data_IF_932395282723
#
_entry.id   IF_932395282723
#
_cell.length_a   1.000
_cell.length_b   1.000
_cell.length_c   1.000
_cell.angle_alpha   90.00
_cell.angle_beta   90.00
_cell.angle_gamma   90.00
#
_symmetry.space_group_name_H-M   'P 1'
#
loop_
_entity.id
_entity.type
_entity.pdbx_description
1 polymer ?
#
# COMPACT_ATOMS: atom_id res chain seq x y z
N UNK A 1 -24.38 -21.22 -1.05
CA UNK A 1 -22.91 -20.52 -1.36
C UNK A 1 -22.14 -20.82 -0.36
N UNK A 2 -21.63 -22.01 -0.78
CA UNK A 2 -20.32 -23.04 0.46
C UNK A 2 -19.00 -22.03 0.54
N UNK A 3 -19.26 -21.38 1.81
CA UNK A 3 -18.41 -20.96 2.38
C UNK A 3 -16.94 -21.44 2.19
N UNK A 4 -15.61 -21.67 1.36
CA UNK A 4 -14.58 -22.40 1.80
C UNK A 4 -13.76 -22.37 2.84
N UNK A 5 -13.13 -23.14 3.32
CA UNK A 5 -12.73 -22.69 4.51
C UNK A 5 -11.21 -21.94 4.58
N UNK A 6 -10.54 -21.08 5.54
CA UNK A 6 -9.45 -20.60 5.08
C UNK A 6 -8.29 -21.65 4.87
N UNK A 7 -7.72 -21.65 3.54
CA UNK A 7 -6.83 -22.49 3.04
C UNK A 7 -5.53 -21.85 3.52
N UNK A 8 -4.77 -23.10 4.60
CA UNK A 8 -3.80 -22.77 5.81
C UNK A 8 -2.54 -23.26 4.59
N UNK A 9 -2.43 -24.00 3.51
CA UNK A 9 -1.72 -24.56 3.10
C UNK A 9 -1.16 -24.06 1.83
N UNK A 10 0.44 -23.23 1.71
CA UNK A 10 0.76 -22.44 0.58
C UNK A 10 0.72 -23.58 -1.24
N UNK A 11 0.53 -24.48 -1.15
CA UNK A 11 0.58 -25.65 -2.55
C UNK A 11 -1.18 -25.33 -3.13
N UNK A 12 -1.82 -25.36 -1.92
CA UNK A 12 -3.32 -25.21 -2.45
C UNK A 12 -3.67 -24.02 -2.55
N UNK A 13 -2.86 -22.72 -2.19
CA UNK A 13 -2.81 -21.45 -2.60
C UNK A 13 -2.26 -21.07 -4.00
N UNK A 14 -1.47 -21.41 -4.17
CA UNK A 14 -0.78 -21.86 -5.40
C UNK A 14 -1.38 -22.35 -6.82
N UNK A 15 -2.08 -23.20 -6.04
CA UNK A 15 -2.68 -24.22 -7.27
C UNK A 15 -4.38 -23.32 -7.33
N UNK A 16 -4.92 -22.57 -6.32
CA UNK A 16 -6.33 -21.55 -6.48
C UNK A 16 -5.91 -20.45 -7.53
N UNK A 17 -4.57 -20.02 -7.28
CA UNK A 17 -4.33 -18.57 -7.72
C UNK A 17 -4.03 -19.50 -9.65
N UNK A 18 -3.73 -20.47 -9.66
CA UNK A 18 -3.42 -20.37 -10.99
C UNK A 18 -4.66 -21.55 -11.66
N UNK A 19 -5.59 -21.82 -10.69
CA UNK A 19 -7.05 -21.80 -11.68
C UNK A 19 -7.66 -20.58 -12.01
N UNK A 20 -7.95 -19.81 -10.99
CA UNK A 20 -8.42 -18.31 -11.53
C UNK A 20 -7.89 -17.30 -12.12
N UNK A 21 -6.59 -17.30 -11.71
CA UNK A 21 -6.07 -16.58 -13.04
C UNK A 21 -6.32 -17.02 -14.32
N UNK A 22 -6.03 -18.54 -14.30
CA UNK A 22 -6.80 -19.11 -16.13
C UNK A 22 -7.92 -18.63 -16.51
N UNK A 23 -9.04 -19.29 -15.95
CA UNK A 23 -10.80 -19.38 -15.75
C UNK A 23 -11.00 -17.95 -16.15
N UNK A 24 -10.96 -16.92 -15.15
CA UNK A 24 -11.47 -15.39 -14.81
C UNK A 24 -10.17 -13.71 -15.13
N UNK A 25 -9.04 -14.60 -15.21
CA UNK A 25 -7.87 -13.72 -15.26
C UNK A 25 -7.89 -12.06 -14.21
N UNK A 26 -8.87 -12.68 -13.21
CA UNK A 26 -8.91 -12.04 -11.81
C UNK A 26 -7.82 -11.76 -11.10
N UNK A 27 -7.69 -10.29 -10.58
CA UNK A 27 -6.76 -9.73 -10.04
C UNK A 27 -6.11 -10.43 -8.97
N UNK A 28 -5.13 -10.10 -8.14
CA UNK A 28 -4.89 -10.95 -7.08
C UNK A 28 -5.64 -10.43 -5.63
N UNK A 29 -6.11 -9.24 -5.84
CA UNK A 29 -7.09 -9.09 -4.61
C UNK A 29 -7.97 -9.50 -4.54
N UNK A 30 -8.68 -9.88 -5.97
CA UNK A 30 -10.01 -10.47 -5.95
C UNK A 30 -9.92 -12.16 -5.79
N UNK A 31 -8.75 -12.61 -5.99
CA UNK A 31 -8.13 -14.29 -6.01
C UNK A 31 -7.96 -14.15 -4.28
N UNK A 32 -7.23 -12.92 -3.30
CA UNK A 32 -6.79 -13.43 -2.16
C UNK A 32 -8.67 -13.20 -1.40
N UNK A 33 -9.37 -12.14 -2.18
CA UNK A 33 -10.73 -12.14 -1.33
C UNK A 33 -11.67 -13.86 -1.69
N UNK A 34 -11.64 -14.09 -2.99
CA UNK A 34 -12.41 -15.31 -2.87
C UNK A 34 -11.95 -16.64 -1.93
N UNK A 35 -10.50 -16.72 -1.76
CA UNK A 35 -9.95 -17.75 -1.11
C UNK A 35 -10.16 -17.07 0.69
N UNK A 36 -10.70 -16.19 1.03
CA UNK A 36 -10.17 -15.17 2.51
C UNK A 36 -9.49 -15.11 2.97
N UNK A 37 -7.94 -15.00 2.47
CA UNK A 37 -6.51 -14.34 2.42
C UNK A 37 -6.42 -13.02 2.25
N UNK A 38 -4.99 -12.84 3.25
CA UNK A 38 -4.88 -11.58 2.49
C UNK A 38 -4.48 -11.27 1.09
N UNK A 39 -4.06 -10.47 0.68
CA UNK A 39 -3.33 -10.29 -0.71
C UNK A 39 -1.90 -10.46 -0.45
N UNK A 40 -0.81 -9.94 0.73
CA UNK A 40 0.20 -10.85 1.36
C UNK A 40 0.07 -11.93 1.38
N UNK A 41 -0.91 -12.85 2.16
CA UNK A 41 -0.53 -14.57 2.18
C UNK A 41 -0.43 -14.64 0.39
N UNK A 42 -1.52 -14.29 -0.31
CA UNK A 42 -1.44 -15.42 -1.53
C UNK A 42 0.38 -14.86 -2.51
N UNK A 43 0.59 -13.73 -2.13
CA UNK A 43 1.81 -13.34 -2.52
C UNK A 43 3.07 -14.17 -2.01
N UNK A 44 3.32 -14.29 -0.84
CA UNK A 44 3.65 -14.87 0.14
C UNK A 44 3.90 -16.55 -0.49
N UNK A 45 2.78 -17.24 -0.09
CA UNK A 45 2.45 -18.45 -0.95
C UNK A 45 3.29 -18.58 -2.18
N UNK A 46 3.95 -18.08 -2.94
CA UNK A 46 4.82 -18.29 -4.11
C UNK A 46 6.11 -17.78 -3.97
N UNK A 47 6.71 -17.46 -2.26
CA UNK A 47 7.64 -17.37 -2.14
C UNK A 47 9.04 -18.44 -2.87
N UNK A 48 9.78 -18.63 -3.31
CA UNK A 48 11.00 -19.60 -3.78
C UNK A 48 9.97 -20.66 -4.79
N UNK A 49 8.77 -20.26 -5.31
CA UNK A 49 8.70 -20.64 -6.65
C UNK A 49 9.19 -19.63 -7.83
N UNK A 50 9.29 -20.44 -9.21
CA UNK A 50 9.83 -20.08 -9.80
C UNK A 50 9.17 -20.47 -11.20
N UNK A 51 8.96 -19.82 -12.37
CA UNK A 51 8.57 -19.55 -13.34
C UNK A 51 9.33 -20.85 -14.34
N UNK A 52 9.98 -20.98 -14.11
CA UNK A 52 11.10 -22.14 -14.96
C UNK A 52 10.31 -23.45 -14.48
N UNK A 53 9.95 -23.50 -13.11
CA UNK A 53 9.02 -25.01 -12.85
C UNK A 53 7.75 -25.13 -13.43
N UNK A 54 7.19 -24.00 -14.21
CA UNK A 54 5.83 -24.10 -14.48
C UNK A 54 5.05 -23.51 -13.95
N UNK A 55 5.09 -22.76 -12.67
CA UNK A 55 4.57 -21.59 -11.94
C UNK A 55 3.87 -20.65 -12.54
N UNK A 56 2.75 -20.42 -13.01
CA UNK A 56 2.65 -19.11 -12.98
C UNK A 56 2.93 -17.57 -12.58
N UNK A 57 3.58 -17.78 -10.80
CA UNK A 57 3.61 -16.56 -10.44
C UNK A 57 5.40 -17.43 -9.74
N UNK A 58 5.97 -16.67 -9.42
CA UNK A 58 7.19 -16.54 -8.25
C UNK A 58 7.46 -15.24 -7.73
N UNK A 59 7.52 -15.25 -6.38
CA UNK A 59 8.00 -14.35 -5.54
C UNK A 59 9.33 -14.58 -4.70
N UNK A 60 9.49 -13.66 -4.49
CA UNK A 60 11.53 -13.57 -3.78
C UNK A 60 11.39 -12.40 -3.03
N UNK A 61 11.11 -12.91 -1.67
CA UNK A 61 11.26 -12.41 -0.21
C UNK A 61 11.96 -11.46 -0.56
N UNK A 62 11.97 -10.09 -0.13
CA UNK A 62 12.67 -9.21 0.17
C UNK A 62 12.90 -8.73 2.01
N UNK A 63 14.47 -8.69 2.28
CA UNK A 63 14.79 -7.94 3.53
C UNK A 63 13.97 -7.09 3.85
N UNK A 64 13.56 -6.53 5.17
CA UNK A 64 12.92 -5.40 5.24
C UNK A 64 14.00 -4.13 5.99
N UNK A 65 14.44 -3.66 5.05
CA UNK A 65 14.96 -2.55 4.62
C UNK A 65 14.16 -1.57 3.38
N UNK A 66 13.23 -1.01 4.03
CA UNK A 66 12.06 -0.58 2.96
C UNK A 66 13.10 0.99 2.82
N UNK A 67 13.61 1.88 3.81
CA UNK A 67 14.45 2.98 3.29
C UNK A 67 15.33 2.82 2.23
N UNK A 68 16.13 1.88 2.46
CA UNK A 68 17.52 1.75 1.53
C UNK A 68 16.73 0.86 0.08
N UNK A 69 15.53 0.20 0.22
CA UNK A 69 14.86 -0.43 -0.97
C UNK A 69 14.70 0.52 -1.56
N UNK A 70 13.67 1.68 -0.84
CA UNK A 70 12.99 2.56 -2.27
C UNK A 70 14.33 3.65 -2.41
N UNK A 71 15.24 4.58 -1.76
CA UNK A 71 16.51 4.58 -2.16
C UNK A 71 17.13 4.02 -3.57
N UNK A 72 17.19 2.98 -3.41
CA UNK A 72 17.88 2.03 -4.72
C UNK A 72 17.35 2.41 -5.71
N UNK A 73 15.74 2.72 -6.31
CA UNK A 73 14.80 2.62 -7.13
C UNK A 73 14.62 3.72 -8.34
N UNK A 74 15.45 4.71 -8.23
CA UNK A 74 16.17 5.42 -8.88
C UNK A 74 16.78 5.18 -10.29
N UNK A 75 18.27 4.40 -10.32
CA UNK A 75 18.25 3.25 -11.31
C UNK A 75 17.25 2.32 -12.21
N UNK A 76 16.19 2.13 -11.73
CA UNK A 76 15.19 1.20 -12.66
C UNK A 76 14.17 2.03 -13.77
N UNK A 77 14.99 3.44 -13.72
CA UNK A 77 14.34 4.43 -14.64
C UNK A 77 12.83 4.21 -14.39
N UNK A 78 11.82 4.51 -15.56
CA UNK A 78 10.66 4.52 -16.07
C UNK A 78 10.00 3.18 -15.38
N UNK A 79 8.89 3.35 -14.22
CA UNK A 79 8.48 2.81 -13.54
C UNK A 79 6.53 3.32 -13.71
N UNK A 80 5.40 2.21 -13.19
CA UNK A 80 4.56 2.11 -12.68
C UNK A 80 4.67 2.17 -11.11
N UNK A 81 3.71 3.42 -10.39
CA UNK A 81 4.39 3.20 -9.02
C UNK A 81 2.30 3.31 -8.67
N UNK A 82 1.88 2.08 -8.01
CA UNK A 82 0.61 1.88 -7.36
C UNK A 82 0.69 1.87 -6.12
N UNK A 83 -0.40 2.63 -5.76
CA UNK A 83 -0.59 2.87 -4.20
C UNK A 83 -3.01 2.44 -4.39
N UNK A 84 -3.34 2.33 -3.30
CA UNK A 84 -4.76 2.14 -3.20
C UNK A 84 -5.44 1.89 -1.95
N UNK A 85 -6.82 2.17 -2.22
CA UNK A 85 -7.20 1.92 -0.85
C UNK A 85 -8.52 1.31 -1.31
N UNK A 86 -9.33 1.18 -0.46
CA UNK A 86 -10.98 -0.23 -0.93
C UNK A 86 -11.67 0.83 -1.85
N UNK A 87 -11.34 2.09 -2.14
CA UNK A 87 -12.51 2.81 -2.61
C UNK A 87 -11.54 3.50 -3.87
N UNK A 88 -10.48 3.38 -3.87
CA UNK A 88 -9.40 4.26 -5.33
C UNK A 88 -8.00 3.77 -5.66
N UNK A 89 -7.88 3.60 -7.27
CA UNK A 89 -6.75 3.03 -6.99
C UNK A 89 -5.94 4.09 -8.00
N UNK A 90 -4.84 4.42 -6.95
CA UNK A 90 -4.00 5.55 -8.35
C UNK A 90 -2.69 5.11 -8.62
N UNK A 91 -2.60 5.09 -10.19
CA UNK A 91 -1.35 4.40 -10.67
C UNK A 91 -0.96 5.56 -10.96
N UNK A 92 0.56 5.68 -11.58
CA UNK A 92 1.65 6.53 -11.84
C UNK A 92 2.87 6.36 -12.69
N UNK A 93 2.73 6.90 -13.79
CA UNK A 93 4.42 6.18 -14.49
C UNK A 93 4.87 7.62 -13.89
N UNK A 94 6.73 7.41 -13.76
CA UNK A 94 7.69 8.26 -13.38
C UNK A 94 8.87 7.49 -13.11
N UNK A 95 9.94 8.24 -12.79
CA UNK A 95 11.26 8.04 -11.97
C UNK A 95 11.40 8.00 -10.68
N UNK A 96 11.52 7.45 -9.19
CA UNK A 96 11.81 7.14 -7.98
C UNK A 96 12.83 8.01 -7.92
N UNK A 97 12.96 9.48 -8.30
CA UNK A 97 13.76 10.56 -8.23
C UNK A 97 14.03 11.04 -6.23
N UNK A 98 15.14 11.24 -6.39
CA UNK A 98 14.96 12.28 -4.95
C UNK A 98 14.87 11.35 -3.82
N UNK A 99 14.48 10.42 -3.26
CA UNK A 99 14.17 9.46 -2.66
C UNK A 99 15.20 9.61 -1.11
N UNK A 100 14.11 10.04 -0.47
CA UNK A 100 14.86 10.55 0.98
C UNK A 100 14.03 10.18 2.37
N UNK A 101 14.29 9.65 3.16
CA UNK A 101 13.77 9.60 4.34
C UNK A 101 14.15 10.44 5.79
N UNK A 102 14.12 10.58 6.94
CA UNK A 102 14.15 11.01 8.21
C UNK A 102 13.13 10.33 9.11
N UNK A 103 13.66 9.28 10.02
CA UNK A 103 13.35 8.03 10.92
C UNK A 103 12.51 6.80 10.17
N UNK A 104 11.49 7.21 10.17
CA UNK A 104 10.27 6.07 9.58
C UNK A 104 9.68 6.67 8.69
N UNK A 105 9.70 7.91 8.04
CA UNK A 105 8.79 9.22 6.75
C UNK A 105 9.78 8.96 5.73
N UNK A 106 9.42 8.43 4.61
CA UNK A 106 10.14 8.53 3.33
C UNK A 106 9.30 9.49 2.09
N UNK A 107 10.01 10.11 1.55
CA UNK A 107 9.69 11.24 0.52
C UNK A 107 10.54 10.79 -0.61
N UNK A 108 9.86 10.67 -1.62
CA UNK A 108 10.03 10.77 -2.87
C UNK A 108 9.55 11.80 -3.74
N UNK A 109 10.04 12.49 -4.11
CA UNK A 109 10.30 14.26 -4.36
C UNK A 109 10.96 14.71 -5.97
N UNK A 110 10.82 15.62 -6.15
CA UNK A 110 11.25 15.98 -7.42
C UNK A 110 11.33 15.09 -8.78
N UNK A 111 9.88 14.56 -8.97
CA UNK A 111 9.54 13.89 -10.21
C UNK A 111 8.26 13.51 -10.23
N UNK A 112 7.45 12.73 -11.63
CA UNK A 112 6.67 12.67 -11.39
C UNK A 112 5.56 11.61 -10.68
N UNK A 113 6.74 10.96 -9.54
CA UNK A 113 6.22 10.05 -8.14
C UNK A 113 6.45 11.03 -7.65
N UNK A 114 5.49 11.35 -6.66
CA UNK A 114 5.27 12.06 -5.53
C UNK A 114 4.85 11.44 -4.03
N UNK A 115 5.26 10.90 -3.44
CA UNK A 115 5.00 9.66 -2.57
C UNK A 115 5.72 10.16 -1.13
N UNK A 116 4.79 10.11 -0.28
CA UNK A 116 4.80 10.43 1.30
C UNK A 116 4.99 8.70 2.00
N UNK A 117 6.13 8.32 2.33
CA UNK A 117 6.07 6.84 2.72
C UNK A 117 6.33 6.37 4.37
N UNK A 118 5.32 5.67 5.23
CA UNK A 118 5.42 5.77 6.29
C UNK A 118 5.71 3.89 6.60
N UNK A 119 6.72 3.61 6.64
CA UNK A 119 8.04 2.83 6.73
C UNK A 119 7.52 1.79 8.02
N UNK A 120 6.97 2.17 9.02
CA UNK A 120 6.11 1.64 10.22
C UNK A 120 4.82 0.69 9.90
N UNK A 121 4.25 1.18 8.86
CA UNK A 121 2.92 0.29 7.87
C UNK A 121 3.67 -0.68 7.30
N UNK A 122 5.08 -0.71 6.85
CA UNK A 122 5.64 -2.09 6.24
C UNK A 122 6.20 -3.22 6.93
N UNK A 123 5.60 -4.71 6.84
CA UNK A 123 5.78 -4.97 7.45
C UNK A 123 6.46 -6.49 6.29
N UNK A 124 5.94 -6.80 4.87
CA UNK A 124 6.58 -8.01 3.88
C UNK A 124 6.38 -7.43 3.19
N UNK A 125 7.73 -7.68 2.20
CA UNK A 125 8.09 -7.11 0.68
C UNK A 125 8.81 -7.98 -0.01
N UNK A 126 8.39 -8.23 -1.56
CA UNK A 126 7.92 -9.35 -2.43
C UNK A 126 8.80 -8.69 -4.24
N UNK A 127 10.08 -9.05 -4.58
CA UNK A 127 10.32 -9.21 -5.77
C UNK A 127 9.13 -10.60 -6.45
N UNK A 128 8.16 -9.88 -7.00
CA UNK A 128 7.55 -10.99 -8.04
C UNK A 128 7.82 -10.69 -9.60
N UNK A 129 7.26 -11.77 -9.88
CA UNK A 129 7.17 -12.57 -11.61
C UNK A 129 5.68 -12.94 -11.62
N UNK A 130 5.44 -12.63 -12.70
CA UNK A 130 3.70 -13.31 -13.35
C UNK A 130 4.14 -13.54 -14.71
N UNK A 131 3.56 -14.68 -14.98
CA UNK A 131 3.90 -14.78 -16.56
C UNK A 131 2.02 -13.93 -16.59
N UNK A 132 2.23 -13.05 -17.64
CA UNK A 132 0.81 -12.48 -18.51
C UNK A 132 1.15 -13.04 -19.58
N UNK A 133 -0.37 -13.57 -20.15
CA UNK A 133 -0.37 -13.67 -21.37
C UNK A 133 1.42 -14.85 -22.18
N UNK A 134 2.01 -14.25 -23.20
CA UNK A 134 3.10 -14.22 -22.89
C UNK A 134 4.14 -13.76 -22.73
N UNK A 135 3.98 -12.47 -21.92
CA UNK A 135 5.11 -11.84 -21.40
C UNK A 135 5.34 -12.43 -19.45
N UNK A 136 6.53 -11.93 -18.89
CA UNK A 136 6.81 -11.62 -17.87
C UNK A 136 6.86 -10.41 -16.91
N UNK A 137 5.95 -10.07 -16.57
CA UNK A 137 5.14 -8.69 -15.42
C UNK A 137 6.35 -9.35 -14.08
N UNK A 138 7.14 -8.00 -14.09
CA UNK A 138 7.80 -7.81 -12.55
C UNK A 138 7.09 -7.03 -12.30
N UNK A 139 7.33 -7.00 -10.62
CA UNK A 139 7.14 -5.86 -9.60
C UNK A 139 7.92 -6.49 -8.25
N UNK A 140 7.90 -4.83 -7.47
CA UNK A 140 7.93 -4.88 -6.06
C UNK A 140 6.63 -4.53 -5.07
N UNK A 141 6.67 -5.94 -4.61
CA UNK A 141 4.93 -5.54 -3.95
C UNK A 141 4.93 -5.42 -2.79
N UNK A 142 4.58 -4.89 -1.25
CA UNK A 142 5.22 -4.22 -0.32
C UNK A 142 3.74 -4.22 0.72
N UNK A 143 3.50 -5.16 1.60
CA UNK A 143 2.03 -5.39 2.38
C UNK A 143 2.60 -5.12 3.82
N UNK A 144 1.36 -4.55 4.47
CA UNK A 144 1.39 -4.58 6.11
C UNK A 144 1.52 -5.59 7.07
N UNK A 145 1.27 -5.47 8.07
CA UNK A 145 1.50 -6.60 9.25
C UNK A 145 0.34 -7.76 9.09
N UNK A 146 -0.70 -7.10 8.43
CA UNK A 146 -2.24 -7.53 7.98
C UNK A 146 -2.05 -8.37 6.95
N UNK A 147 -0.80 -8.08 6.10
CA UNK A 147 -1.15 -8.93 4.29
C UNK A 147 -1.84 -7.75 3.41
N UNK A 148 -2.20 -6.41 3.84
CA UNK A 148 -2.45 -5.49 3.13
C UNK A 148 -2.11 -5.00 2.28
N UNK A 149 -2.07 -4.81 0.93
CA UNK A 149 -1.04 -4.02 0.06
C UNK A 149 -1.01 -2.40 -0.06
N UNK A 150 0.28 -1.51 0.43
CA UNK A 150 0.54 -0.93 0.80
C UNK A 150 0.85 -0.17 -0.41
N UNK A 151 2.17 -0.85 -1.70
CA UNK A 151 2.66 0.26 -2.39
C UNK A 151 3.26 -1.11 -3.28
N UNK A 152 2.94 -1.08 -4.56
CA UNK A 152 3.23 -1.76 -5.79
C UNK A 152 4.21 -0.78 -6.95
N UNK A 153 5.12 -1.18 -7.53
CA UNK A 153 5.89 -0.83 -8.41
C UNK A 153 5.99 -1.74 -9.52
N UNK A 154 5.95 -1.53 -11.00
CA UNK A 154 5.80 -2.02 -11.98
C UNK A 154 6.57 -1.87 -12.64
N UNK A 155 7.12 -2.85 -13.38
CA UNK A 155 8.45 -2.17 -14.15
C UNK A 155 7.57 -2.26 -15.66
N UNK A 156 8.20 -1.03 -16.47
CA UNK A 156 7.60 -1.15 -17.92
C UNK A 156 8.71 -1.40 -19.09
N UNK A 157 8.36 -1.46 -19.65
CA UNK A 157 9.24 -2.10 -21.27
C UNK A 157 11.10 -1.04 -21.24
N UNK A 158 10.75 0.14 -20.65
CA UNK A 158 11.59 0.50 -20.91
C UNK A 158 12.66 0.82 -19.42
N UNK A 159 11.96 -0.17 -18.53
CA UNK A 159 12.83 0.09 -17.42
C UNK A 159 14.15 -0.66 -17.77
N UNK A 160 15.27 -0.47 -16.54
CA UNK A 160 16.47 -1.22 -16.47
C UNK A 160 16.40 -2.25 -15.59
N UNK A 161 16.68 -3.35 -16.25
CA UNK A 161 16.04 -4.70 -16.00
C UNK A 161 17.53 -5.65 -15.02
N UNK A 162 18.70 -4.41 -15.51
CA UNK A 162 20.09 -4.94 -15.32
C UNK A 162 19.83 -4.42 -13.17
N UNK A 163 19.76 -2.96 -13.18
CA UNK A 163 19.14 -2.65 -12.13
C UNK A 163 18.02 -3.00 -11.53
N UNK A 164 17.12 -3.80 -11.96
CA UNK A 164 16.24 -4.25 -10.80
C UNK A 164 16.67 -5.60 -10.74
N UNK A 165 17.46 -6.77 -11.29
CA UNK A 165 17.98 -7.80 -10.68
C UNK A 165 19.43 -7.79 -9.66
N UNK A 166 20.00 -6.24 -10.19
CA UNK A 166 20.93 -6.02 -9.07
C UNK A 166 20.28 -5.65 -7.54
N UNK A 167 18.92 -4.62 -7.49
CA UNK A 167 18.10 -4.59 -6.32
C UNK A 167 17.57 -5.88 -5.51
N UNK A 168 16.75 -6.64 -6.69
CA UNK A 168 16.74 -8.05 -5.57
C UNK A 168 17.64 -8.80 -5.29
N UNK A 169 18.83 -8.97 -5.87
CA UNK A 169 19.94 -9.07 -5.25
C UNK A 169 20.10 -9.15 -4.04
N UNK A 170 20.47 -7.74 -3.98
CA UNK A 170 21.06 -6.98 -2.85
C UNK A 170 20.14 -7.21 -2.03
N UNK A 171 18.58 -6.93 -1.98
CA UNK A 171 17.53 -6.98 -0.93
C UNK A 171 16.97 -8.60 -0.81
N UNK A 172 17.17 -9.50 -1.24
CA UNK A 172 17.03 -10.97 -0.86
C UNK A 172 17.29 -11.13 -0.15
N UNK A 173 15.66 -12.14 0.62
CA UNK A 173 15.83 -12.45 2.20
C UNK A 173 16.70 -14.21 2.14
N UNK A 174 17.52 -13.93 3.38
CA UNK A 174 18.01 -15.14 3.08
C UNK A 174 16.68 -16.60 3.41
N UNK A 175 16.03 -16.10 3.77
CA UNK A 175 14.67 -16.89 4.41
C UNK A 175 13.68 -16.74 3.29
N UNK A 176 13.75 -17.73 1.99
CA UNK A 176 12.45 -17.81 1.37
C UNK A 176 11.70 -18.82 0.94
N UNK A 177 10.97 -19.00 2.87
CA UNK A 177 9.93 -19.99 3.19
C UNK A 177 9.23 -19.49 2.40
N UNK A 178 7.85 -20.22 1.99
CA UNK A 178 6.71 -19.58 1.44
C UNK A 178 5.91 -19.57 2.79
N UNK A 179 4.77 -18.40 2.40
CA UNK A 179 3.81 -18.40 3.31
C UNK A 179 4.14 -16.73 4.52
N UNK A 180 3.54 -15.87 4.97
CA UNK A 180 3.68 -14.81 5.82
C UNK A 180 2.86 -15.13 7.14
N UNK A 181 3.31 -14.68 8.28
CA UNK A 181 2.39 -14.91 9.40
C UNK A 181 1.35 -12.81 9.77
N UNK A 182 0.62 -13.02 9.67
CA UNK A 182 -0.33 -11.89 9.41
C UNK A 182 -0.89 -11.85 10.94
N UNK A 183 -1.23 -10.31 11.67
CA UNK A 183 -1.65 -9.82 12.52
C UNK A 183 -2.96 -9.39 12.60
N UNK A 184 -3.84 -9.42 12.72
CA UNK A 184 -5.01 -9.04 12.84
C UNK A 184 -4.69 -7.31 12.74
N UNK A 185 -5.52 -6.31 12.23
CA UNK A 185 -5.65 -5.02 11.94
C UNK A 185 -6.35 -4.45 13.87
N UNK A 186 -5.86 -3.69 14.20
CA UNK A 186 -6.22 -3.44 15.13
C UNK A 186 -7.67 -2.75 15.01
N UNK A 187 -8.98 -2.87 15.79
CA UNK A 187 -9.60 -2.07 15.51
C UNK A 187 -9.86 -0.06 15.78
N UNK A 188 -10.15 -0.05 14.96
CA UNK A 188 -10.48 1.96 15.22
C UNK A 188 -10.70 2.10 16.35
N UNK A 189 -10.23 3.08 16.87
CA UNK A 189 -10.80 3.51 17.79
C UNK A 189 -11.99 4.03 17.78
N UNK A 190 -12.85 3.84 19.36
CA UNK A 190 -14.28 4.23 19.67
C UNK A 190 -14.87 5.59 19.03
N UNK A 191 -15.36 6.54 18.12
CA UNK A 191 -15.72 7.31 17.65
C UNK A 191 -16.40 7.86 18.54
N UNK A 192 -16.03 9.29 18.84
CA UNK A 192 -16.97 10.28 20.34
C UNK A 192 -18.19 11.16 18.95
N UNK A 193 -19.30 10.53 19.62
CA UNK A 193 -20.48 11.17 19.14
C UNK A 193 -20.26 12.28 19.00
N UNK A 194 -21.02 12.94 17.78
CA UNK A 194 -20.69 14.70 17.53
C UNK A 194 -21.59 15.60 18.35
N UNK A 195 -22.29 15.21 19.55
CA UNK A 195 -22.60 16.00 20.51
C UNK A 195 -21.78 16.29 21.35
N UNK A 196 -20.56 15.80 21.71
CA UNK A 196 -19.60 15.51 22.55
C UNK A 196 -18.69 16.75 21.79
N UNK A 197 -18.08 16.65 20.82
CA UNK A 197 -17.27 17.25 20.29
C UNK A 197 -17.40 18.61 20.02
N UNK A 198 -16.05 19.31 21.09
CA UNK A 198 -16.09 20.81 20.63
C UNK A 198 -15.90 21.59 19.76
N UNK A 199 -16.80 21.82 18.53
CA UNK A 199 -17.01 22.36 17.74
C UNK A 199 -16.63 23.79 17.34
N UNK A 200 -16.91 24.79 18.69
CA UNK A 200 -16.53 25.65 18.28
C UNK A 200 -14.73 25.90 18.68
N UNK A 201 -14.17 24.96 19.33
CA UNK A 201 -12.84 25.08 19.63
C UNK A 201 -12.10 24.23 18.84
N UNK A 202 -12.65 23.22 17.75
CA UNK A 202 -12.18 22.60 16.07
C UNK A 202 -12.08 23.73 14.91
N UNK A 203 -13.14 24.54 15.46
CA UNK A 203 -13.37 25.66 14.02
C UNK A 203 -12.22 27.18 14.38
N UNK A 204 -12.08 27.50 15.82
CA UNK A 204 -10.95 28.34 16.12
C UNK A 204 -9.90 27.73 15.59
N UNK A 205 -8.95 26.86 16.35
CA UNK A 205 -7.89 25.59 16.43
C UNK A 205 -7.65 25.73 14.66
N UNK A 206 -9.05 25.23 13.71
CA UNK A 206 -8.90 24.78 11.80
C UNK A 206 -8.31 26.17 11.26
N UNK A 207 -9.00 27.41 11.69
CA UNK A 207 -8.50 28.93 11.27
C UNK A 207 -7.32 29.61 11.82
N UNK A 208 -7.06 28.57 12.64
CA UNK A 208 -5.39 28.61 12.80
C UNK A 208 -4.20 28.09 12.06
N UNK A 209 -4.29 27.04 11.79
CA UNK A 209 -3.72 26.48 11.31
C UNK A 209 -2.75 26.85 9.86
N UNK A 210 -1.47 26.72 10.17
CA UNK A 210 0.23 27.42 9.52
C UNK A 210 0.63 26.28 8.04
N UNK A 211 -0.10 24.77 8.70
CA UNK A 211 0.74 23.65 8.13
C UNK A 211 -0.06 22.54 7.81
N UNK A 212 -0.56 21.87 7.00
CA UNK A 212 -1.53 20.98 6.40
C UNK A 212 -0.92 19.57 6.85
N UNK A 213 0.60 19.36 7.80
CA UNK A 213 0.79 18.42 8.99
C UNK A 213 0.30 18.60 9.96
N UNK A 214 -0.37 20.04 10.83
CA UNK A 214 -0.59 20.93 12.03
C UNK A 214 -1.96 20.04 12.20
N UNK A 215 -3.26 19.73 10.69
CA UNK A 215 -4.46 19.44 10.82
C UNK A 215 -4.34 18.50 11.75
N UNK A 216 -3.19 16.78 11.75
CA UNK A 216 -3.61 15.13 12.27
C UNK A 216 -3.32 15.69 13.84
N UNK A 217 -2.40 16.65 14.14
CA UNK A 217 -2.54 17.20 15.54
C UNK A 217 -3.52 17.77 16.32
N UNK A 218 -4.50 18.65 15.21
CA UNK A 218 -5.45 18.90 15.61
C UNK A 218 -6.68 17.90 15.70
N UNK A 219 -6.76 17.25 14.61
CA UNK A 219 -7.57 15.80 15.01
C UNK A 219 -7.29 15.04 16.31
N UNK A 220 -6.27 14.92 16.63
CA UNK A 220 -6.25 14.34 18.17
C UNK A 220 -6.44 14.73 18.99
N UNK A 221 -6.06 16.32 19.07
CA UNK A 221 -6.78 16.97 20.34
C UNK A 221 -8.04 17.30 20.49
N UNK A 222 -8.96 17.11 19.11
CA UNK A 222 -10.19 17.74 19.21
C UNK A 222 -11.34 16.51 19.71
N UNK A 223 -10.62 15.39 18.68
CA UNK A 223 -11.71 13.62 18.86
C UNK A 223 -10.87 12.85 19.67
N UNK A 224 -9.80 12.90 20.34
CA UNK A 224 -9.80 12.28 21.40
C UNK A 224 -8.83 10.83 19.93
N UNK A 225 -8.54 10.65 18.82
CA UNK A 225 -8.01 9.98 17.19
C UNK A 225 -6.57 9.60 17.75
N UNK A 226 -6.38 8.51 18.36
CA UNK A 226 -5.05 7.65 18.00
C UNK A 226 -4.43 7.74 16.56
N UNK A 227 -3.19 7.79 15.95
CA UNK A 227 -2.76 7.78 14.73
C UNK A 227 -3.33 5.99 14.49
N UNK A 228 -4.81 5.97 14.46
CA UNK A 228 -4.79 4.40 13.86
C UNK A 228 -5.20 4.62 12.59
N UNK A 229 -4.81 4.49 11.24
CA UNK A 229 -5.07 4.02 9.53
C UNK A 229 -6.13 5.29 9.06
N UNK A 230 -6.67 4.77 8.01
CA UNK A 230 -7.46 5.25 7.14
C UNK A 230 -8.97 5.22 7.44
N UNK A 231 -9.03 4.66 8.54
CA UNK A 231 -10.68 4.43 9.47
C UNK A 231 -10.79 5.66 9.75
N UNK A 232 -10.00 6.04 11.16
CA UNK A 232 -9.99 7.28 11.83
C UNK A 232 -10.75 8.57 11.22
N UNK A 233 -10.59 8.68 10.22
CA UNK A 233 -10.57 9.92 9.26
C UNK A 233 -11.87 10.19 8.91
N UNK A 234 -12.64 9.02 8.71
CA UNK A 234 -13.93 9.09 8.46
C UNK A 234 -15.24 10.30 9.37
N UNK A 235 -14.73 10.27 10.17
CA UNK A 235 -15.61 10.76 11.18
C UNK A 235 -15.61 12.04 11.03
N UNK A 236 -14.17 12.74 11.54
CA UNK A 236 -13.33 13.67 11.20
C UNK A 236 -13.97 14.82 10.10
N UNK A 237 -13.49 13.66 8.86
CA UNK A 237 -14.20 14.31 7.44
C UNK A 237 -15.36 14.39 6.99
N UNK A 238 -16.42 13.77 8.07
CA UNK A 238 -18.20 13.67 7.78
C UNK A 238 -18.33 14.92 8.58
N UNK A 239 -17.86 15.05 9.74
CA UNK A 239 -18.43 16.69 10.79
C UNK A 239 -17.64 17.77 10.08
N UNK A 240 -16.33 17.67 9.68
CA UNK A 240 -15.45 18.98 8.63
C UNK A 240 -16.12 18.99 7.12
N UNK A 241 -16.85 18.09 6.67
CA UNK A 241 -16.87 18.22 5.34
C UNK A 241 -18.28 18.78 5.20
N UNK A 242 -19.44 18.49 6.14
CA UNK A 242 -20.68 19.07 6.54
C UNK A 242 -20.75 20.22 6.63
N UNK A 243 -19.67 21.11 7.09
CA UNK A 243 -19.59 22.39 7.56
C UNK A 243 -18.97 23.12 6.57
N UNK A 244 -17.61 22.60 6.35
CA UNK A 244 -16.68 23.62 5.47
C UNK A 244 -17.53 23.34 3.79
N UNK A 245 -18.65 22.69 3.41
CA UNK A 245 -19.40 22.66 2.23
C UNK A 245 -20.42 23.86 3.23
N UNK A 246 -20.97 23.84 4.24
CA UNK A 246 -21.84 24.95 4.88
C UNK A 246 -21.13 26.58 4.86
N UNK A 247 -19.92 26.75 4.73
CA UNK A 247 -18.83 27.66 5.22
C UNK A 247 -18.43 28.08 4.18
N UNK A 248 -18.96 28.15 3.05
CA UNK A 248 -18.35 29.61 1.91
C UNK A 248 -18.96 31.11 2.23
N UNK A 249 -18.45 31.76 2.18
CA UNK A 249 -18.50 33.15 2.02
C UNK A 249 -18.38 33.07 0.66
N UNK A 250 -19.00 33.86 0.05
CA UNK A 250 -18.57 33.99 -1.72
C UNK A 250 -17.32 34.67 -1.71
N UNK A 251 -16.24 34.38 -1.78
CA UNK A 251 -15.19 34.89 -2.69
C UNK A 251 -15.53 36.45 -3.36
N UNK A 252 -15.47 37.50 -3.08
CA UNK A 252 -15.45 38.62 -4.03
C UNK A 252 -14.54 38.25 -5.14
N UNK A 253 -14.64 38.28 -6.23
CA UNK A 253 -13.57 38.56 -7.34
C UNK A 253 -13.26 40.15 -7.48
N UNK A 254 -11.55 40.46 -6.94
CA UNK A 254 -11.14 41.61 -7.05
C UNK A 254 -10.63 40.89 -8.53
N UNK A 255 -10.91 42.23 -9.18
CA UNK A 255 -11.03 42.80 -10.90
C UNK A 255 -8.81 42.38 -11.36
#
# INVERSE_FOLDING_TARGET
>A
MTSMPPICNTQMIAGEFARLRREKNARHRDIAEELAISEGELIAAHAGLSLANGALLGAERLQADWPAIVAALEPLGEVMALTRNASCVHEKTGVYRQASHANHVGLVLGGEIDLRVFYRQWAHGFAVREMKEHEVQRSLQFFDAAGQAVHKIFLKPQSDMAAYDALVSRFADADQTAGIRVTAQAAPPAELPDAQIDVAGFRAAWADLRDTHDFFTLLKKIFGLAPAGPASGRAALRAAAGQILRARPAQRRRA
#
